data_IF_583891687612
#
_entry.id   IF_583891687612
#
_cell.length_a   1.000
_cell.length_b   1.000
_cell.length_c   1.000
_cell.angle_alpha   90.00
_cell.angle_beta   90.00
_cell.angle_gamma   90.00
#
_symmetry.space_group_name_H-M   'P 1'
#
loop_
_entity.id
_entity.type
_entity.pdbx_description
1 polymer ?
#
# COMPACT_ATOMS: atom_id res chain seq x y z
N UNK A 1 4.65 -11.54 10.19
CA UNK A 1 5.16 -11.33 8.87
C UNK A 1 6.35 -12.39 8.47
N UNK A 2 6.29 -13.27 7.98
CA UNK A 2 7.49 -14.61 7.36
C UNK A 2 8.42 -13.57 7.16
N UNK A 3 9.50 -13.96 7.28
CA UNK A 3 11.15 -13.35 7.29
C UNK A 3 11.25 -13.60 5.86
N UNK A 4 12.79 -12.68 5.01
CA UNK A 4 12.68 -12.34 3.74
C UNK A 4 13.10 -13.62 3.38
N UNK A 5 13.98 -14.62 4.24
CA UNK A 5 14.34 -15.83 3.52
C UNK A 5 12.93 -16.82 3.25
N UNK A 6 11.88 -16.91 3.57
CA UNK A 6 10.97 -17.27 3.35
C UNK A 6 10.14 -17.33 2.68
N UNK A 7 10.32 -16.06 1.28
CA UNK A 7 9.65 -15.98 0.32
C UNK A 7 10.68 -16.25 -0.78
N UNK A 8 9.79 -16.91 -2.03
CA UNK A 8 10.88 -17.03 -3.39
C UNK A 8 11.62 -15.09 -3.79
N UNK A 9 12.03 -15.24 -4.76
CA UNK A 9 12.48 -14.67 -5.06
C UNK A 9 11.91 -13.69 -6.37
N UNK A 10 10.48 -14.59 -6.89
CA UNK A 10 9.53 -14.17 -7.42
C UNK A 10 8.63 -13.02 -6.98
N UNK A 11 8.19 -13.64 -5.09
CA UNK A 11 7.73 -12.94 -4.48
C UNK A 11 8.22 -11.54 -4.51
N UNK A 12 9.47 -11.75 -3.54
CA UNK A 12 10.15 -10.98 -3.66
C UNK A 12 10.12 -9.56 -5.25
N UNK A 13 10.05 -9.69 -5.69
CA UNK A 13 10.12 -8.55 -7.27
C UNK A 13 9.27 -7.84 -6.88
N UNK A 14 9.48 -6.08 -7.53
CA UNK A 14 8.90 -5.53 -7.79
C UNK A 14 7.36 -5.72 -8.26
N UNK A 15 6.37 -5.19 -8.00
CA UNK A 15 5.13 -5.74 -8.71
C UNK A 15 5.06 -4.36 -9.74
N UNK A 16 5.01 -5.34 -10.83
CA UNK A 16 4.58 -4.38 -12.71
C UNK A 16 3.78 -3.18 -12.70
N UNK A 17 2.47 -3.56 -11.48
CA UNK A 17 1.71 -2.42 -11.54
C UNK A 17 2.02 -1.25 -11.14
N UNK A 18 1.06 -0.01 -11.25
CA UNK A 18 1.30 1.10 -10.93
C UNK A 18 0.58 1.46 -9.54
N UNK A 19 1.01 2.52 -9.23
CA UNK A 19 0.51 2.87 -7.26
C UNK A 19 -0.98 2.89 -7.15
N UNK A 20 -2.08 3.13 -8.76
CA UNK A 20 -3.19 3.68 -7.89
C UNK A 20 -3.44 1.69 -8.23
N UNK A 21 -3.01 1.21 -9.33
CA UNK A 21 -3.70 -0.36 -9.13
C UNK A 21 -3.33 -1.54 -8.10
N UNK A 22 -1.97 -0.59 -7.36
CA UNK A 22 -2.09 -1.57 -6.24
C UNK A 22 -3.03 -0.97 -4.85
N UNK A 23 -3.03 0.60 -4.77
CA UNK A 23 -4.04 0.82 -3.74
C UNK A 23 -5.69 0.38 -4.06
N UNK A 24 -6.05 0.28 -5.26
CA UNK A 24 -7.31 0.17 -5.74
C UNK A 24 -7.46 -1.53 -5.47
N UNK A 25 -5.85 -2.21 -5.24
CA UNK A 25 -5.96 -4.16 -5.06
C UNK A 25 -6.10 -4.02 -3.64
N UNK A 26 -5.32 -3.32 -3.23
CA UNK A 26 -5.53 -2.94 -1.43
C UNK A 26 -6.98 -3.17 -0.70
N UNK A 27 -7.55 -1.50 -1.29
CA UNK A 27 -8.64 -0.62 -0.84
C UNK A 27 -10.13 -1.74 -0.61
N UNK A 28 -9.96 -2.01 -1.71
CA UNK A 28 -10.65 -3.59 -2.12
C UNK A 28 -10.28 -5.13 -1.32
N UNK A 29 -9.67 -5.04 -0.91
CA UNK A 29 -9.33 -6.56 0.32
C UNK A 29 -9.61 -5.90 1.57
N UNK A 30 -9.08 -4.77 1.90
CA UNK A 30 -9.52 -4.50 3.12
C UNK A 30 -10.70 -3.38 3.57
N UNK A 31 -11.06 -3.03 2.43
CA UNK A 31 -12.57 -1.96 2.35
C UNK A 31 -12.04 -0.65 2.67
N UNK A 32 -11.87 -0.34 3.79
CA UNK A 32 -11.04 0.87 4.37
C UNK A 32 -9.97 0.77 5.34
N UNK A 33 -8.77 1.92 5.01
CA UNK A 33 -7.75 1.71 5.83
C UNK A 33 -7.28 3.43 6.45
N UNK A 34 -6.71 3.06 6.84
CA UNK A 34 -6.05 4.45 7.25
C UNK A 34 -4.33 4.29 6.47
N UNK A 35 -3.59 5.28 6.53
CA UNK A 35 -1.93 5.16 5.59
C UNK A 35 -1.10 3.80 6.00
N UNK A 36 -1.44 3.89 7.65
CA UNK A 36 -0.23 2.84 8.45
C UNK A 36 -1.07 1.37 8.00
N UNK A 37 -2.38 1.01 7.69
CA UNK A 37 -2.86 -0.18 7.53
C UNK A 37 -2.53 -0.51 5.93
N UNK A 38 -2.54 0.80 5.22
CA UNK A 38 -2.55 0.59 3.67
C UNK A 38 -0.79 0.12 3.45
N UNK A 39 0.35 0.50 4.39
CA UNK A 39 1.20 -0.18 3.94
C UNK A 39 1.70 -0.95 4.53
N UNK A 40 0.80 -1.69 5.85
CA UNK A 40 0.94 -2.88 6.29
C UNK A 40 0.83 -3.96 5.19
N UNK A 41 -0.74 -3.65 4.34
CA UNK A 41 -1.31 -4.29 3.61
C UNK A 41 -0.73 -4.31 2.76
N UNK A 42 0.22 -3.61 2.11
CA UNK A 42 1.09 -3.38 0.66
C UNK A 42 2.43 -4.66 0.72
N UNK A 43 2.79 -4.41 2.24
CA UNK A 43 3.80 -5.28 2.20
C UNK A 43 3.29 -6.53 2.80
N UNK A 44 2.57 -7.16 3.08
CA UNK A 44 1.81 -8.51 3.53
C UNK A 44 1.45 -8.91 1.63
N UNK A 45 1.17 -8.38 0.82
CA UNK A 45 0.65 -9.08 -0.37
C UNK A 45 1.91 -8.42 -1.41
N UNK A 46 2.66 -7.49 -1.28
CA UNK A 46 4.35 -7.45 -2.11
C UNK A 46 4.84 -7.42 -1.03
N UNK A 47 5.61 -8.17 -0.55
CA UNK A 47 7.04 -8.64 0.07
C UNK A 47 7.98 -7.07 -0.37
N UNK A 48 8.65 -6.95 -1.41
CA UNK A 48 9.14 -6.52 -2.08
C UNK A 48 9.31 -5.02 -1.29
N UNK A 49 7.87 -4.74 -1.01
CA UNK A 49 7.91 -2.98 0.05
C UNK A 49 8.79 -3.22 1.35
N UNK A 50 8.89 -4.10 2.26
CA UNK A 50 9.55 -4.45 2.96
C UNK A 50 10.54 -4.69 2.93
N UNK A 51 11.10 -5.51 1.93
CA UNK A 51 12.68 -5.89 1.65
C UNK A 51 13.66 -5.58 1.11
N UNK A 52 12.60 -5.21 -0.26
CA UNK A 52 13.68 -4.88 -1.29
C UNK A 52 13.58 -3.20 -2.14
N UNK A 53 12.41 -2.54 -1.08
CA UNK A 53 12.47 -1.36 -2.17
C UNK A 53 13.45 -0.12 -1.67
N UNK A 54 14.14 -0.32 -1.01
CA UNK A 54 15.88 0.03 -0.84
C UNK A 54 15.23 1.47 0.16
N UNK A 55 14.28 1.96 -0.22
CA UNK A 55 14.13 3.49 0.34
C UNK A 55 12.75 3.08 1.05
N UNK A 56 12.12 4.31 1.56
CA UNK A 56 10.62 4.53 1.82
C UNK A 56 9.90 5.28 0.89
N UNK A 57 11.17 6.21 -0.01
CA UNK A 57 10.41 6.25 -1.33
C UNK A 57 9.20 6.25 -1.49
N UNK A 58 8.83 4.96 -1.49
CA UNK A 58 7.37 4.38 -2.28
C UNK A 58 6.67 4.43 -1.45
N UNK A 59 6.29 5.04 0.20
CA UNK A 59 5.49 5.43 0.90
C UNK A 59 5.08 6.98 0.43
N UNK A 60 6.02 7.56 -0.22
CA UNK A 60 5.82 9.48 -0.56
C UNK A 60 4.63 8.61 -1.97
N UNK A 61 4.74 8.03 -2.67
CA UNK A 61 4.17 7.74 -4.02
C UNK A 61 3.04 7.48 -3.76
N UNK A 62 2.81 6.41 -2.86
CA UNK A 62 1.52 6.41 -2.24
C UNK A 62 0.63 7.26 -1.74
N UNK A 63 1.07 8.30 -0.58
CA UNK A 63 0.32 9.41 -0.31
C UNK A 63 -0.18 10.31 -1.52
N UNK A 64 1.12 10.79 -2.38
CA UNK A 64 0.65 11.20 -3.45
C UNK A 64 -0.44 11.09 -4.56
N UNK A 65 -0.73 9.24 -4.70
CA UNK A 65 -1.65 8.94 -5.32
C UNK A 65 -2.82 9.11 -4.60
N UNK A 66 -2.86 8.66 -3.62
CA UNK A 66 -4.22 9.09 -2.11
C UNK A 66 -4.66 10.48 -2.66
N UNK A 67 -3.58 11.32 -2.57
CA UNK A 67 -4.01 12.56 -2.28
C UNK A 67 -4.26 13.48 -3.69
N UNK A 68 -3.71 12.73 -5.05
CA UNK A 68 -4.15 13.29 -6.33
C UNK A 68 -5.36 13.17 -7.15
N UNK A 69 -5.37 11.30 -6.69
CA UNK A 69 -6.35 10.93 -7.92
C UNK A 69 -7.69 10.54 -6.90
N UNK A 70 -8.95 11.24 -7.65
CA UNK A 70 -10.00 11.41 -7.38
C UNK A 70 -11.05 9.54 -7.42
N UNK A 71 -10.21 8.96 -7.73
CA UNK A 71 -10.65 6.92 -7.25
C UNK A 71 -10.87 7.16 -5.79
N UNK A 72 -9.83 7.96 -4.93
CA UNK A 72 -9.29 7.60 -3.36
C UNK A 72 -9.83 8.39 -2.73
N UNK A 73 -11.06 8.20 -1.73
CA UNK A 73 -11.65 9.56 -1.17
C UNK A 73 -11.10 9.67 0.66
N UNK A 74 -11.27 10.34 1.34
CA UNK A 74 -10.99 10.63 2.33
C UNK A 74 -12.39 9.74 3.17
N UNK A 75 -12.61 9.21 3.80
CA UNK A 75 -13.48 8.62 4.30
C UNK A 75 -13.53 8.87 6.37
N UNK A 76 -13.15 9.84 6.30
CA UNK A 76 -13.12 10.56 8.22
C UNK A 76 -11.82 10.35 8.48
N UNK A 77 -11.41 10.04 9.82
CA UNK A 77 -10.49 10.15 10.65
C UNK A 77 -10.32 8.68 11.75
N UNK A 78 -9.60 8.15 11.49
CA UNK A 78 -8.73 7.42 12.61
C UNK A 78 -7.79 7.79 13.32
N UNK A 79 -8.39 8.69 14.69
CA UNK A 79 -6.91 9.50 15.54
C UNK A 79 -6.90 10.82 14.55
N UNK A 80 -5.07 10.89 14.32
CA UNK A 80 -4.55 12.26 13.38
C UNK A 80 -4.46 11.58 12.25
N UNK A 81 -4.76 10.35 11.30
CA UNK A 81 -5.15 9.93 10.40
C UNK A 81 -5.80 9.82 9.76
N UNK A 82 -6.03 10.16 8.57
CA UNK A 82 -7.28 10.45 7.43
C UNK A 82 -7.56 8.50 6.99
N UNK A 83 -8.70 8.51 7.11
CA UNK A 83 -9.50 7.26 6.53
C UNK A 83 -9.39 7.18 4.79
N UNK A 84 -9.10 6.33 3.94
CA UNK A 84 -9.17 6.36 3.08
C UNK A 84 -9.97 4.73 2.63
N UNK A 85 -11.05 5.19 1.44
CA UNK A 85 -11.69 3.85 0.83
C UNK A 85 -11.78 4.36 -0.79
N UNK A 86 -12.17 3.68 -1.63
CA UNK A 86 -12.20 3.68 -3.07
C UNK A 86 -13.74 4.50 -3.33
N UNK A 87 -14.39 5.27 -4.43
CA UNK A 87 -14.96 6.09 -4.63
C UNK A 87 -15.94 4.71 -5.53
#
# INVERSE_FOLDING_TARGET
MKEESEYTEEQLKRPAMTYVHLLDDILRDIGTGDLQEIYEALCKKWPYYRYRAGTSGWQSSVRHNLLQNDHFLRNGKNGKSSMWIIN
#
